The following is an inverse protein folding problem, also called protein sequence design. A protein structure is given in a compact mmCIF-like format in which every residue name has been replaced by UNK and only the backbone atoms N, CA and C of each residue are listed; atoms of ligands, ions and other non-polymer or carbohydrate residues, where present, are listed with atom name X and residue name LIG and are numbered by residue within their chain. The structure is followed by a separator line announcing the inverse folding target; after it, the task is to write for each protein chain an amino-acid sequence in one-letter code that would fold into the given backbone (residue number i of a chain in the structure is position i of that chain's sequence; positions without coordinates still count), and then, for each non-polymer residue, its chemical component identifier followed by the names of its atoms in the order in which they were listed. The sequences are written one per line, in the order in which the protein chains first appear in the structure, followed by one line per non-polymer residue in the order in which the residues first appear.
data_IF_983324085783
#
_entry.id   IF_983324085783
#
_cell.length_a   1.000
_cell.length_b   1.000
_cell.length_c   1.000
_cell.angle_alpha   90.00
_cell.angle_beta   90.00
_cell.angle_gamma   90.00
#
_symmetry.space_group_name_H-M   'P 1'
#
loop_
_entity.id
_entity.type
_entity.pdbx_description
1 polymer ?
#
# COMPACT_ATOMS: atom_id res chain seq x y z
N UNK A 1 16.79 19.32 9.56
CA UNK A 1 16.27 18.75 8.27
C UNK A 1 14.20 18.27 8.18
N UNK A 2 13.70 18.77 7.48
CA UNK A 2 11.96 19.49 7.35
C UNK A 2 11.19 17.55 6.97
N UNK A 3 10.69 17.40 8.25
CA UNK A 3 9.77 16.00 7.80
C UNK A 3 8.66 16.15 6.88
N UNK A 4 8.29 17.61 6.61
CA UNK A 4 7.12 17.95 5.99
C UNK A 4 7.70 18.08 4.24
N UNK A 5 8.68 18.07 3.40
CA UNK A 5 8.80 18.23 2.23
C UNK A 5 8.93 17.21 1.60
N UNK A 6 8.81 15.47 2.32
CA UNK A 6 9.10 14.50 2.08
C UNK A 6 7.39 14.06 1.57
N UNK A 7 6.91 13.96 2.28
CA UNK A 7 5.37 13.92 2.34
C UNK A 7 4.91 15.03 1.21
N UNK A 8 5.58 16.49 0.77
CA UNK A 8 4.70 16.51 -0.43
C UNK A 8 5.31 16.14 -1.29
N UNK A 9 6.70 15.89 -2.08
CA UNK A 9 6.94 15.04 -3.23
C UNK A 9 5.86 13.63 -3.56
N UNK A 10 5.52 12.73 -2.73
CA UNK A 10 4.61 12.12 -2.82
C UNK A 10 3.03 12.37 -2.41
N UNK A 11 2.74 12.98 -2.01
CA UNK A 11 1.26 14.03 -1.76
C UNK A 11 0.86 13.43 -3.04
N UNK A 12 1.33 13.95 -4.39
CA UNK A 12 0.69 13.68 -5.49
C UNK A 12 0.74 12.12 -6.03
N UNK A 13 1.61 11.67 -6.46
CA UNK A 13 1.49 9.89 -7.01
C UNK A 13 1.58 8.99 -6.05
N UNK A 14 1.65 9.00 -4.82
CA UNK A 14 2.12 8.24 -4.25
C UNK A 14 3.44 7.40 -4.29
N UNK A 15 3.68 6.52 -3.59
CA UNK A 15 5.29 6.29 -3.61
C UNK A 15 5.37 5.22 -4.60
N UNK A 16 6.45 5.01 -5.33
CA UNK A 16 6.48 3.84 -6.62
C UNK A 16 5.95 2.75 -5.99
N UNK A 17 5.56 1.65 -6.86
CA UNK A 17 5.14 0.31 -6.58
C UNK A 17 6.42 -0.89 -5.90
N UNK A 18 6.45 -0.57 -4.23
CA UNK A 18 7.55 -1.92 -3.85
C UNK A 18 6.76 -3.25 -3.49
N UNK A 19 7.96 -3.79 -4.18
CA UNK A 19 7.69 -5.23 -4.15
C UNK A 19 7.49 -5.59 -2.51
N UNK A 20 7.08 -6.72 -2.42
CA UNK A 20 6.98 -7.31 -1.10
C UNK A 20 7.85 -7.65 -0.20
N UNK A 21 9.39 -7.99 -1.10
CA UNK A 21 10.49 -8.41 -0.75
C UNK A 21 11.31 -7.00 -0.35
N UNK A 22 10.66 -6.11 -0.56
CA UNK A 22 11.72 -4.61 0.13
C UNK A 22 9.92 -4.51 1.39
N UNK A 23 9.40 -4.35 0.86
CA UNK A 23 7.95 -3.96 2.09
C UNK A 23 8.21 -4.76 3.32
N UNK A 24 8.45 -5.80 3.52
CA UNK A 24 8.84 -6.77 4.56
C UNK A 24 10.06 -6.57 5.49
N UNK A 25 10.79 -5.05 5.15
CA UNK A 25 11.96 -4.76 5.92
C UNK A 25 10.94 -4.24 6.67
N UNK A 26 11.54 -3.91 8.48
CA UNK A 26 11.12 -3.39 9.17
C UNK A 26 11.65 -1.75 8.86
N UNK A 27 12.42 -1.68 8.34
CA UNK A 27 13.20 -0.41 8.02
C UNK A 27 12.19 0.37 7.26
N UNK A 28 11.79 -0.48 5.86
CA UNK A 28 11.44 0.11 5.16
C UNK A 28 9.71 0.86 5.27
N UNK A 29 9.19 -0.07 6.26
CA UNK A 29 7.76 0.41 6.74
C UNK A 29 7.86 1.82 7.63
N UNK A 30 8.92 1.34 8.31
CA UNK A 30 9.26 2.22 9.59
C UNK A 30 9.25 3.94 8.92
N UNK A 31 10.57 3.75 7.56
CA UNK A 31 10.49 4.86 6.79
C UNK A 31 9.15 5.44 6.19
N UNK A 32 7.69 4.81 6.24
CA UNK A 32 6.83 5.38 5.53
C UNK A 32 5.52 5.03 6.71
N UNK A 33 5.70 5.48 7.91
CA UNK A 33 5.33 5.70 9.17
C UNK A 33 3.86 4.37 9.09
N UNK A 34 4.20 3.23 8.63
CA UNK A 34 3.72 2.21 8.04
C UNK A 34 3.82 1.24 9.16
N UNK A 35 3.20 1.13 10.43
CA UNK A 35 3.03 0.07 11.46
C UNK A 35 3.21 -1.65 10.99
N UNK A 36 3.79 -2.22 11.40
CA UNK A 36 4.33 -3.56 10.66
C UNK A 36 3.17 -4.62 11.06
N UNK A 37 2.07 -4.88 10.38
CA UNK A 37 1.50 -6.21 10.73
C UNK A 37 1.69 -7.34 10.20
N UNK A 38 2.03 -8.70 11.27
CA UNK A 38 2.29 -9.65 10.98
C UNK A 38 1.86 -10.48 10.45
N UNK A 39 0.46 -10.68 10.54
CA UNK A 39 -0.76 -11.71 9.89
C UNK A 39 -0.90 -11.13 8.55
N UNK A 40 -0.87 -9.92 8.41
CA UNK A 40 -1.10 -9.25 6.74
C UNK A 40 0.45 -10.01 5.89
N UNK A 41 1.46 -9.68 6.53
CA UNK A 41 3.16 -10.08 5.74
C UNK A 41 2.68 -11.49 5.42
N UNK A 42 2.55 -12.18 6.58
CA UNK A 42 2.53 -13.81 6.13
C UNK A 42 1.37 -14.48 5.50
N UNK A 43 0.21 -13.87 5.46
CA UNK A 43 -0.78 -13.67 3.79
C UNK A 43 -0.29 -13.72 2.86
N UNK A 44 0.39 -12.50 2.33
CA UNK A 44 0.62 -11.97 1.33
C UNK A 44 1.80 -13.55 1.23
N UNK A 45 2.67 -13.20 2.02
CA UNK A 45 3.68 -14.10 1.34
C UNK A 45 3.28 -16.03 1.15
N UNK A 46 2.36 -16.53 2.07
CA UNK A 46 1.90 -17.47 1.76
C UNK A 46 1.15 -17.49 0.27
N UNK A 47 -0.22 -16.23 -0.04
CA UNK A 47 -0.08 -16.02 -1.16
C UNK A 47 0.64 -15.99 -2.63
N UNK A 48 1.68 -15.42 -2.51
CA UNK A 48 2.76 -15.46 -3.36
C UNK A 48 2.89 -16.45 -3.85
N UNK A 49 3.63 -17.53 -2.71
CA UNK A 49 4.16 -19.01 -3.00
C UNK A 49 3.70 -19.30 -3.18
N UNK A 50 2.16 -19.53 -3.09
CA UNK A 50 0.80 -21.09 -3.32
C UNK A 50 0.29 -20.52 -4.53
N UNK A 51 0.05 -18.84 -5.29
CA UNK A 51 -0.67 -18.44 -6.03
C UNK A 51 0.78 -18.24 -7.13
N UNK A 52 1.71 -18.12 -7.09
CA UNK A 52 2.48 -17.87 -7.56
C UNK A 52 2.42 -16.29 -8.56
N UNK A 53 2.00 -15.68 -7.82
CA UNK A 53 1.49 -14.21 -8.16
C UNK A 53 2.47 -13.35 -7.49
N UNK A 54 2.60 -12.06 -8.70
CA UNK A 54 3.45 -10.87 -7.68
C UNK A 54 2.97 -9.78 -7.07
N UNK A 55 3.04 -9.88 -5.79
CA UNK A 55 2.49 -8.38 -4.67
C UNK A 55 3.27 -6.77 -4.61
N UNK A 56 3.22 -6.50 -5.51
CA UNK A 56 3.08 -4.85 -4.60
C UNK A 56 2.60 -4.02 -4.28
N UNK A 57 2.98 -3.04 -3.45
CA UNK A 57 2.44 -2.53 -2.23
C UNK A 57 2.42 -1.14 -2.82
N UNK A 58 1.15 -0.24 -3.03
CA UNK A 58 1.90 1.35 -3.22
C UNK A 58 0.69 2.06 -2.16
N UNK A 59 2.10 2.72 -1.92
CA UNK A 59 1.00 3.99 -0.89
C UNK A 59 0.51 4.74 -0.99
N UNK A 60 -0.49 5.49 -0.46
CA UNK A 60 -0.81 7.21 -0.99
C UNK A 60 -1.24 7.64 0.73
N UNK A 61 -0.93 9.03 0.77
CA UNK A 61 -1.50 9.93 1.56
C UNK A 61 -2.80 10.78 1.25
N UNK A 62 -3.37 11.20 2.12
CA UNK A 62 -5.15 11.90 2.27
C UNK A 62 -6.09 11.17 1.70
N UNK A 63 -7.42 11.87 1.26
CA UNK A 63 -8.66 11.22 1.42
C UNK A 63 -8.61 9.83 0.63
N UNK A 64 -8.75 8.38 1.26
CA UNK A 64 -9.13 7.53 0.51
C UNK A 64 -10.13 7.37 -0.93
N UNK A 65 -11.13 8.32 -0.55
CA UNK A 65 -11.70 7.95 -2.10
C UNK A 65 -11.19 8.51 -3.22
N UNK A 66 -10.37 9.79 -3.28
CA UNK A 66 -9.74 10.64 -4.12
C UNK A 66 -8.22 9.30 -4.48
N UNK A 67 -7.72 9.17 -3.34
CA UNK A 67 -6.73 7.96 -3.81
C UNK A 67 -6.93 6.73 -4.64
N UNK A 68 -7.57 6.16 -4.13
CA UNK A 68 -8.28 5.25 -4.74
C UNK A 68 -8.61 5.53 -6.41
N UNK A 69 -9.23 6.45 -6.54
CA UNK A 69 -9.64 6.58 -8.05
C UNK A 69 -8.12 6.79 -8.86
N UNK A 70 -7.75 7.79 -7.70
CA UNK A 70 -5.92 8.05 -8.73
C UNK A 70 -4.74 6.71 -8.71
N UNK A 71 -4.93 5.96 -7.84
CA UNK A 71 -4.49 4.56 -7.64
C UNK A 71 -5.08 3.64 -9.18
N UNK A 72 -6.16 3.60 -9.47
CA UNK A 72 -6.74 3.09 -10.28
C UNK A 72 -5.90 3.64 -11.74
N UNK A 73 -6.12 4.79 -12.00
CA UNK A 73 -5.78 5.56 -13.28
C UNK A 73 -4.40 5.63 -13.10
N UNK A 74 -3.12 5.76 -12.30
CA UNK A 74 -1.41 5.49 -12.25
C UNK A 74 -1.30 3.79 -12.02
N UNK A 75 -1.78 3.27 -11.62
CA UNK A 75 -1.35 1.52 -11.82
C UNK A 75 -2.23 1.14 -13.59
N UNK A 76 -2.83 1.44 -14.35
CA UNK A 76 -3.61 1.15 -15.69
C UNK A 76 -4.32 0.16 -14.75
N UNK A 77 -4.89 -0.49 -13.88
CA UNK A 77 -5.75 -1.24 -13.64
C UNK A 77 -6.61 -2.17 -14.07
N UNK A 78 -6.39 -3.50 -14.81
CA UNK A 78 -7.43 -3.83 -15.83
C UNK A 78 -8.84 -4.33 -14.65
N UNK A 79 -8.99 -5.01 -13.12
CA UNK A 79 -9.61 -5.04 -12.44
C UNK A 79 -9.39 -4.52 -11.34
N UNK A 80 -10.57 -4.54 -10.63
CA UNK A 80 -10.21 -3.46 -9.05
C UNK A 80 -11.62 -4.33 -8.11
N UNK A 81 -11.43 -5.36 -7.14
CA UNK A 81 -12.02 -5.82 -6.52
C UNK A 81 -11.69 -5.30 -4.89
N UNK A 82 -12.94 -4.41 -4.49
CA UNK A 82 -13.19 -4.00 -3.17
C UNK A 82 -14.14 -4.74 -2.13
N UNK A 83 -13.66 -4.98 -1.17
CA UNK A 83 -14.72 -5.44 0.16
C UNK A 83 -15.03 -4.61 0.30
N UNK A 84 -16.17 -3.88 0.74
CA UNK A 84 -17.21 -3.39 1.84
C UNK A 84 -16.82 -3.98 3.63
N UNK A 85 -16.19 -4.25 4.16
CA UNK A 85 -16.21 -4.36 5.93
C UNK A 85 -17.26 -3.47 6.15
N UNK A 86 -18.68 -3.46 6.04
CA UNK A 86 -19.41 -2.68 6.64
C UNK A 86 -19.01 -1.74 8.32
N UNK A 87 -19.13 -0.42 8.10
CA UNK A 87 -19.13 0.33 9.35
C UNK A 87 -19.47 -0.57 10.39
N UNK A 88 -18.03 -0.94 11.18
CA UNK A 88 -18.32 -1.89 12.13
C UNK A 88 -18.86 -0.73 13.11
N UNK A 89 -20.14 -1.01 13.48
CA UNK A 89 -21.16 0.38 14.32
C UNK A 89 -20.47 -0.37 15.52
N UNK A 90 -19.55 0.26 16.67
CA UNK A 90 -19.56 0.34 18.02
C UNK A 90 -18.41 -1.50 18.59
#
# INVERSE_FOLDING_TARGET
MNHDSRHQLWAQSGFPLIPLEEFRKAEVLHYYDVETDIELLDMLDNATSQKQINVGIKLYWGDAREKLCQGIHDLQLNSFVMGSRGLSAL
#
